data_IF_762946601342
#
_entry.id   IF_762946601342
#
_cell.length_a   1.000
_cell.length_b   1.000
_cell.length_c   1.000
_cell.angle_alpha   90.00
_cell.angle_beta   90.00
_cell.angle_gamma   90.00
#
_symmetry.space_group_name_H-M   'P 1'
#
loop_
_entity.id
_entity.type
_entity.pdbx_description
1 polymer ?
#
# COMPACT_ATOMS: atom_id res chain seq x y z
N UNK A 1 -6.35 -40.35 -2.91
CA UNK A 1 -6.96 -38.72 -3.64
C UNK A 1 -6.92 -37.99 -2.99
N UNK A 2 -6.55 -37.60 -1.44
CA UNK A 2 -7.66 -36.38 -0.65
C UNK A 2 -7.17 -35.75 0.00
N UNK A 3 -5.22 -35.61 -0.03
CA UNK A 3 -4.41 -34.93 0.92
C UNK A 3 -4.40 -33.56 0.33
N UNK A 4 -4.39 -33.70 -1.08
CA UNK A 4 -3.62 -32.31 -1.99
C UNK A 4 -4.79 -31.15 -1.72
N UNK A 5 -6.26 -32.02 -1.61
CA UNK A 5 -7.13 -30.65 -1.74
C UNK A 5 -7.35 -29.91 -0.04
N UNK A 6 -7.10 -30.68 1.02
CA UNK A 6 -7.05 -29.90 2.43
C UNK A 6 -6.21 -28.85 2.69
N UNK A 7 -4.69 -29.55 2.50
CA UNK A 7 -3.68 -28.31 2.50
C UNK A 7 -4.02 -27.04 1.76
N UNK A 8 -4.33 -27.35 -0.02
CA UNK A 8 -4.46 -25.38 -0.17
C UNK A 8 -5.68 -24.72 0.35
N UNK A 9 -6.69 -25.80 0.88
CA UNK A 9 -8.15 -24.94 1.30
C UNK A 9 -7.44 -24.45 2.69
N UNK A 10 -6.60 -24.84 3.44
CA UNK A 10 -5.64 -24.35 4.80
C UNK A 10 -5.16 -23.24 4.53
N UNK A 11 -4.69 -23.80 3.59
CA UNK A 11 -3.55 -22.04 3.09
C UNK A 11 -3.99 -20.97 2.95
N UNK A 12 -4.92 -21.16 2.10
CA UNK A 12 -5.88 -19.84 1.51
C UNK A 12 -6.56 -19.31 2.39
N UNK A 13 -7.40 -20.05 3.29
CA UNK A 13 -7.98 -19.91 4.38
C UNK A 13 -6.94 -18.82 5.31
N UNK A 14 -5.93 -19.42 5.77
CA UNK A 14 -4.86 -19.06 6.71
C UNK A 14 -4.72 -17.13 6.04
N UNK A 15 -4.11 -17.26 4.82
CA UNK A 15 -4.16 -16.20 3.78
C UNK A 15 -4.97 -14.96 4.11
N UNK A 16 -6.08 -15.30 4.55
CA UNK A 16 -7.59 -14.60 4.21
C UNK A 16 -7.44 -14.19 5.44
N UNK A 17 -7.38 -14.75 6.64
CA UNK A 17 -7.21 -14.70 8.55
C UNK A 17 -6.21 -13.36 8.47
N UNK A 18 -4.97 -13.71 7.90
CA UNK A 18 -3.79 -12.84 7.94
C UNK A 18 -4.09 -11.45 7.46
N UNK A 19 -4.49 -11.68 6.41
CA UNK A 19 -4.83 -10.04 5.50
C UNK A 19 -6.43 -9.48 6.65
N UNK A 20 -7.26 -10.21 6.65
CA UNK A 20 -8.46 -9.67 7.74
C UNK A 20 -7.74 -9.11 9.16
N UNK A 21 -6.94 -9.47 9.99
CA UNK A 21 -5.81 -8.99 11.41
C UNK A 21 -4.88 -7.96 10.77
N UNK A 22 -4.41 -8.16 9.62
CA UNK A 22 -3.65 -6.79 9.11
C UNK A 22 -4.46 -5.60 8.86
N UNK A 23 -5.87 -5.47 7.90
CA UNK A 23 -7.01 -4.53 8.24
C UNK A 23 -7.29 -4.13 9.85
N UNK A 24 -7.16 -5.07 10.38
CA UNK A 24 -7.76 -4.30 11.93
C UNK A 24 -7.57 -3.89 12.92
N UNK A 25 -6.08 -4.26 12.46
CA UNK A 25 -4.68 -3.78 13.31
C UNK A 25 -3.99 -2.19 12.38
N UNK A 26 -4.50 -2.10 10.95
CA UNK A 26 -4.24 -0.86 10.31
C UNK A 26 -5.16 0.26 10.67
N UNK A 27 -6.67 -0.13 10.30
CA UNK A 27 -7.38 0.50 11.18
C UNK A 27 -8.03 0.82 12.55
N UNK A 28 -7.36 0.11 13.65
CA UNK A 28 -7.07 0.61 14.64
C UNK A 28 -6.18 1.83 14.61
N UNK A 29 -4.69 2.04 14.03
CA UNK A 29 -3.88 2.51 13.68
C UNK A 29 -4.39 4.19 13.35
N UNK A 30 -5.39 3.93 12.12
CA UNK A 30 -6.11 4.65 11.37
C UNK A 30 -7.05 5.50 12.46
N UNK A 31 -8.06 4.65 13.33
CA UNK A 31 -8.42 5.52 14.11
C UNK A 31 -8.47 6.62 14.87
N UNK A 32 -6.40 6.76 15.53
CA UNK A 32 -5.96 7.29 15.79
C UNK A 32 -5.01 8.68 15.56
N UNK A 33 -4.73 8.73 13.95
CA UNK A 33 -4.63 9.24 13.17
C UNK A 33 -4.78 10.31 13.21
N UNK A 34 -4.69 11.99 13.34
CA UNK A 34 -4.68 13.07 13.45
C UNK A 34 -4.10 13.78 12.08
N UNK A 35 -4.80 14.03 11.21
CA UNK A 35 -4.53 14.76 9.73
C UNK A 35 -4.02 16.17 10.46
N UNK A 36 -3.83 17.07 9.68
CA UNK A 36 -3.55 18.61 9.79
C UNK A 36 -4.87 19.07 9.36
N UNK A 37 -6.21 18.52 8.78
CA UNK A 37 -7.43 18.88 8.19
C UNK A 37 -8.39 18.29 9.35
N UNK A 38 -8.09 17.54 9.93
CA UNK A 38 -8.91 16.89 11.03
C UNK A 38 -9.24 15.10 10.44
N UNK A 39 -9.91 14.55 11.23
CA UNK A 39 -10.42 13.37 10.97
C UNK A 39 -11.11 13.12 9.41
N UNK A 40 -10.15 12.16 8.91
CA UNK A 40 -10.38 11.74 7.28
C UNK A 40 -11.89 11.20 6.99
N UNK A 41 -12.48 11.47 6.00
CA UNK A 41 -13.58 10.89 5.83
C UNK A 41 -13.76 9.58 5.98
N UNK A 42 -12.53 8.63 5.46
CA UNK A 42 -12.74 7.31 5.58
C UNK A 42 -12.33 7.14 6.82
N UNK A 43 -12.10 7.36 7.73
CA UNK A 43 -12.77 6.58 9.04
C UNK A 43 -14.13 6.74 9.77
N UNK A 44 -15.10 7.17 8.95
CA UNK A 44 -15.92 6.83 8.98
C UNK A 44 -17.03 6.03 8.22
N UNK A 45 -16.11 5.40 7.89
CA UNK A 45 -16.42 4.22 6.16
C UNK A 45 -15.41 2.91 6.34
N UNK A 46 -15.79 2.28 7.38
CA UNK A 46 -14.96 1.04 7.38
C UNK A 46 -14.73 -0.55 6.76
N UNK A 47 -16.24 -0.19 5.32
CA UNK A 47 -16.65 -1.07 4.55
C UNK A 47 -15.42 -0.89 3.55
N UNK A 48 -15.81 0.50 3.51
CA UNK A 48 -14.54 1.33 1.74
C UNK A 48 -13.13 0.71 2.30
N UNK A 49 -12.87 1.05 3.59
CA UNK A 49 -11.06 0.79 4.11
C UNK A 49 -10.80 -0.29 3.57
N UNK A 50 -12.19 -1.58 4.22
CA UNK A 50 -11.55 -2.72 4.00
C UNK A 50 -11.34 -3.39 2.43
N UNK A 51 -12.37 -2.50 1.92
CA UNK A 51 -12.24 -3.04 0.46
C UNK A 51 -10.99 -2.78 -0.40
N UNK A 52 -10.41 -1.24 0.22
CA UNK A 52 -9.02 -0.93 -0.39
C UNK A 52 -8.30 -1.46 0.19
N UNK A 53 -8.21 -2.04 1.64
CA UNK A 53 -6.41 -2.25 2.57
C UNK A 53 -6.70 -4.08 1.78
N UNK A 54 -7.85 -4.36 1.23
CA UNK A 54 -8.15 -5.98 1.06
C UNK A 54 -7.64 -5.91 -0.33
N UNK A 55 -8.03 -4.99 -1.30
CA UNK A 55 -7.25 -5.10 -3.07
C UNK A 55 -6.18 -4.84 -2.80
N UNK A 56 -5.81 -4.22 -1.78
CA UNK A 56 -3.79 -3.91 -1.60
C UNK A 56 -3.32 -4.88 -1.47
N UNK A 57 -3.42 -5.68 -0.63
CA UNK A 57 -2.88 -7.30 0.37
C UNK A 57 -3.46 -8.48 -0.59
N UNK A 58 -4.47 -8.27 -1.51
CA UNK A 58 -4.69 -9.57 -2.06
C UNK A 58 -3.43 -10.34 -3.32
N UNK A 59 -2.72 -9.34 -3.54
CA UNK A 59 -1.78 -9.91 -4.29
C UNK A 59 -0.39 -10.18 -3.64
N UNK A 60 -0.36 -10.00 -2.35
CA UNK A 60 0.41 -10.25 -1.95
C UNK A 60 1.25 -11.94 -1.12
N UNK A 61 2.36 -12.11 -1.17
CA UNK A 61 2.69 -13.69 -0.66
C UNK A 61 2.62 -13.63 0.80
N UNK A 62 2.25 -14.70 1.54
CA UNK A 62 1.92 -15.13 2.70
C UNK A 62 3.29 -14.63 3.92
N UNK A 63 4.30 -14.90 3.28
CA UNK A 63 5.00 -14.04 4.39
C UNK A 63 5.57 -12.79 4.50
N UNK A 64 5.12 -12.00 3.33
CA UNK A 64 5.54 -10.18 3.41
C UNK A 64 3.56 -10.32 4.19
N UNK A 65 2.78 -10.62 4.15
CA UNK A 65 1.81 -10.06 4.61
C UNK A 65 2.06 -10.52 6.47
N UNK A 66 2.49 -11.58 6.10
CA UNK A 66 2.99 -12.64 8.04
C UNK A 66 4.12 -11.16 8.60
N UNK A 67 4.90 -10.57 8.11
CA UNK A 67 6.27 -9.64 8.22
C UNK A 67 5.54 -8.37 8.44
N UNK A 68 4.46 -7.87 7.57
CA UNK A 68 3.63 -6.62 8.18
C UNK A 68 2.81 -7.20 8.75
N UNK A 69 2.10 -7.79 9.36
CA UNK A 69 1.47 -8.08 10.21
C UNK A 69 2.54 -7.99 11.84
N UNK A 70 3.66 -8.58 11.66
CA UNK A 70 4.59 -8.14 12.73
C UNK A 70 5.10 -6.07 13.07
N UNK A 71 5.21 -6.00 12.10
CA UNK A 71 5.27 -4.14 11.72
C UNK A 71 4.75 -3.84 12.46
N UNK A 72 3.48 -4.35 12.36
CA UNK A 72 1.97 -3.39 12.72
C UNK A 72 1.94 -3.86 14.41
N UNK A 73 2.29 -4.94 14.23
CA UNK A 73 2.21 -5.57 16.13
C UNK A 73 2.92 -4.81 17.10
N UNK A 74 4.66 -5.04 16.03
CA UNK A 74 5.81 -4.51 16.89
C UNK A 74 5.42 -2.97 17.12
N UNK A 75 4.76 -2.19 16.53
CA UNK A 75 4.66 -0.70 16.53
C UNK A 75 3.68 -0.32 17.35
N UNK A 76 2.26 -1.43 17.62
CA UNK A 76 1.89 -1.00 18.25
C UNK A 76 1.85 -1.17 20.35
N UNK A 77 3.28 -2.21 20.45
CA UNK A 77 3.69 -2.57 21.50
C UNK A 77 4.16 -0.96 21.82
N UNK A 78 5.20 -0.63 20.91
CA UNK A 78 6.33 0.38 21.65
C UNK A 78 5.38 1.30 21.29
N UNK A 79 3.73 1.78 21.21
CA UNK A 79 3.33 2.95 21.38
C UNK A 79 3.22 3.84 19.72
N UNK A 80 3.65 3.26 18.61
CA UNK A 80 4.04 3.80 17.47
C UNK A 80 2.28 3.49 17.08
N UNK A 81 2.74 4.67 15.64
CA UNK A 81 1.30 4.22 14.93
C UNK A 81 1.65 4.26 13.30
N UNK A 82 2.18 3.25 12.36
CA UNK A 82 2.52 3.54 11.51
C UNK A 82 1.69 4.08 10.42
N UNK A 83 0.26 4.32 10.56
CA UNK A 83 0.01 5.10 9.16
C UNK A 83 0.11 6.64 9.89
N UNK A 84 0.30 6.76 10.61
CA UNK A 84 0.63 8.45 11.75
C UNK A 84 1.89 8.29 10.84
N UNK A 85 2.86 7.96 10.82
CA UNK A 85 4.57 7.57 10.84
C UNK A 85 3.94 7.87 8.98
N UNK A 86 3.43 6.89 8.03
CA UNK A 86 3.55 7.16 6.42
C UNK A 86 2.88 8.33 6.80
N UNK A 87 2.00 9.17 6.81
CA UNK A 87 1.36 10.52 6.54
C UNK A 87 2.90 11.97 7.24
N UNK A 88 3.16 11.83 8.05
CA UNK A 88 4.36 12.26 8.51
C UNK A 88 5.56 12.16 7.67
N UNK A 89 5.90 10.94 6.69
CA UNK A 89 6.77 10.75 5.93
C UNK A 89 6.54 11.96 4.55
N UNK A 90 5.20 11.35 4.16
CA UNK A 90 4.70 11.85 3.19
C UNK A 90 4.47 13.65 3.05
N UNK A 91 5.25 14.15 4.36
CA UNK A 91 4.97 15.91 4.40
C UNK A 91 6.68 16.15 3.79
N UNK A 92 7.48 15.04 4.21
CA UNK A 92 9.18 15.41 3.50
C UNK A 92 8.52 16.12 1.89
N UNK A 93 7.87 15.77 1.32
CA UNK A 93 8.01 16.35 0.16
C UNK A 93 6.73 17.64 -0.40
N UNK A 94 5.61 17.62 0.51
CA UNK A 94 4.62 18.45 0.77
C UNK A 94 4.63 19.48 1.85
N UNK A 95 5.65 19.24 2.56
CA UNK A 95 5.56 20.60 3.49
C UNK A 95 6.98 20.21 4.57
N UNK A 96 8.02 20.44 3.64
CA UNK A 96 9.20 19.75 4.13
C UNK A 96 9.93 20.80 5.47
N UNK A 97 9.17 21.81 5.51
CA UNK A 97 9.53 23.00 6.75
C UNK A 97 8.96 22.22 8.32
N UNK A 98 7.55 21.80 7.95
CA UNK A 98 6.80 21.51 9.19
C UNK A 98 7.29 19.40 9.31
N UNK A 99 7.98 19.10 8.22
CA UNK A 99 8.41 18.05 8.29
C UNK A 99 10.01 17.88 9.18
N UNK A 100 10.98 18.47 8.68
CA UNK A 100 11.79 19.22 9.58
C UNK A 100 11.77 19.25 10.82
N UNK A 101 11.05 20.46 11.11
CA UNK A 101 10.87 20.95 12.43
C UNK A 101 9.74 19.98 13.36
N UNK A 102 9.37 19.49 13.08
CA UNK A 102 8.43 18.87 14.15
C UNK A 102 7.69 17.58 13.77
N UNK A 103 8.19 16.57 13.08
CA UNK A 103 8.16 15.44 12.39
C UNK A 103 9.06 14.53 12.32
N UNK A 104 10.39 15.14 11.65
CA UNK A 104 11.21 13.98 11.22
C UNK A 104 12.42 13.74 12.54
N UNK A 105 12.23 14.63 13.94
CA UNK A 105 13.23 14.32 15.33
C UNK A 105 12.44 13.04 15.70
N UNK A 106 10.94 12.89 15.58
CA UNK A 106 10.08 11.48 16.39
C UNK A 106 10.33 10.64 15.41
N UNK A 107 10.22 10.46 14.45
CA UNK A 107 10.22 9.50 13.30
C UNK A 107 11.31 8.60 13.48
N UNK A 108 11.77 7.02 13.14
CA UNK A 108 12.59 6.40 13.12
C UNK A 108 13.58 6.88 11.77
N UNK A 109 14.96 6.87 12.17
CA UNK A 109 15.75 7.08 10.93
C UNK A 109 16.20 6.18 10.06
N UNK A 110 16.03 6.26 8.62
CA UNK A 110 15.91 5.27 7.72
C UNK A 110 17.73 5.59 6.88
N UNK A 111 18.39 4.34 7.23
CA UNK A 111 19.64 4.38 6.79
C UNK A 111 19.51 4.44 5.25
N UNK A 112 20.60 5.04 4.55
CA UNK A 112 21.31 5.03 3.24
C UNK A 112 20.90 3.77 2.23
N UNK A 113 21.53 3.05 2.76
CA UNK A 113 21.27 1.87 2.31
C UNK A 113 19.83 1.29 1.83
N UNK A 114 18.94 1.11 2.81
CA UNK A 114 17.17 1.09 3.09
C UNK A 114 17.10 2.12 2.12
N UNK A 115 17.01 3.83 2.16
CA UNK A 115 16.04 4.04 1.40
C UNK A 115 16.87 4.08 -0.28
N UNK A 116 17.56 3.94 -0.69
CA UNK A 116 18.34 3.03 -1.73
C UNK A 116 17.19 2.16 -2.16
N UNK A 117 16.91 1.29 -1.21
CA UNK A 117 16.31 0.15 -1.91
C UNK A 117 14.84 0.58 -1.98
N UNK A 118 14.17 1.03 -1.14
CA UNK A 118 13.30 2.23 -1.17
C UNK A 118 12.43 2.40 -2.34
N UNK A 119 13.25 3.54 -2.90
CA UNK A 119 13.14 4.16 -4.52
C UNK A 119 13.53 3.08 -5.25
N UNK A 120 14.57 2.10 -5.36
CA UNK A 120 14.31 1.45 -6.92
C UNK A 120 13.04 0.49 -6.62
N UNK A 121 12.41 0.25 -5.88
CA UNK A 121 10.88 -0.17 -5.49
C UNK A 121 9.59 0.84 -6.19
N UNK A 122 9.78 1.70 -5.82
CA UNK A 122 9.10 3.12 -5.75
C UNK A 122 9.14 3.18 -7.53
N UNK A 123 10.56 3.53 -7.83
CA UNK A 123 10.51 3.37 -9.53
C UNK A 123 9.73 2.40 -10.31
N UNK A 124 9.81 0.95 -9.44
CA UNK A 124 9.46 0.15 -10.65
C UNK A 124 7.56 0.06 -10.38
N UNK A 125 7.27 0.42 -9.49
CA UNK A 125 6.00 0.57 -9.14
C UNK A 125 5.11 1.95 -9.94
N UNK A 126 6.12 3.04 -10.22
CA UNK A 126 5.41 3.84 -10.75
C UNK A 126 5.94 3.72 -11.93
N UNK A 127 6.73 3.25 -12.85
CA UNK A 127 6.87 2.41 -14.35
C UNK A 127 5.45 1.74 -14.43
N UNK A 128 5.18 0.69 -13.65
CA UNK A 128 3.66 -0.44 -13.56
C UNK A 128 2.67 1.00 -13.39
N UNK A 129 2.23 1.61 -12.94
CA UNK A 129 1.43 2.72 -12.83
C UNK A 129 1.34 3.18 -14.12
N UNK A 130 1.91 3.75 -14.52
CA UNK A 130 2.49 4.34 -16.25
C UNK A 130 1.82 3.63 -17.02
N UNK A 131 2.23 2.09 -16.50
CA UNK A 131 1.83 0.88 -17.85
C UNK A 131 0.78 0.80 -17.55
N UNK A 132 -0.28 0.92 -16.76
CA UNK A 132 -1.47 0.64 -16.16
C UNK A 132 -2.23 1.98 -16.83
N UNK A 133 -1.78 3.40 -16.37
CA UNK A 133 -2.82 3.99 -17.19
C UNK A 133 -2.49 4.24 -18.71
N UNK A 134 -1.85 3.93 -19.69
CA UNK A 134 -1.48 4.16 -20.71
C UNK A 134 -2.59 2.57 -21.17
N UNK A 135 -2.68 1.24 -20.79
CA UNK A 135 -3.27 0.35 -21.25
C UNK A 135 -4.65 0.40 -20.79
N UNK A 136 -5.33 0.86 -20.12
CA UNK A 136 -6.81 1.18 -19.32
C UNK A 136 -6.85 2.65 -18.81
N UNK A 137 -7.41 3.48 -19.82
CA UNK A 137 -6.68 5.09 -19.58
C UNK A 137 -7.97 5.55 -18.88
N UNK A 138 -9.19 5.18 -19.06
CA UNK A 138 -10.52 5.20 -18.65
C UNK A 138 -10.14 5.15 -16.76
N UNK A 139 -10.31 3.74 -16.31
CA UNK A 139 -9.66 3.13 -14.86
C UNK A 139 -8.59 4.35 -14.46
N UNK A 140 -7.23 4.30 -15.45
CA UNK A 140 -6.30 5.10 -15.31
C UNK A 140 -6.76 6.92 -15.20
N UNK A 141 -7.49 7.13 -15.33
CA UNK A 141 -7.50 8.35 -14.96
C UNK A 141 -8.17 8.59 -13.88
N UNK A 142 -8.90 7.92 -12.94
CA UNK A 142 -9.10 7.78 -11.70
C UNK A 142 -8.27 7.58 -10.77
N UNK A 143 -7.08 7.05 -10.97
CA UNK A 143 -5.60 6.90 -10.30
C UNK A 143 -5.52 8.38 -9.76
N UNK A 144 -4.24 8.33 -9.02
CA UNK A 144 -3.47 9.39 -8.30
C UNK A 144 -2.60 10.03 -9.60
N UNK A 145 -1.98 11.37 -9.74
CA UNK A 145 -0.68 11.26 -10.38
C UNK A 145 0.26 10.81 -9.75
N UNK A 146 1.04 10.14 -10.95
CA UNK A 146 2.02 9.51 -10.78
C UNK A 146 3.78 10.11 -9.75
N UNK A 147 4.00 11.14 -10.32
CA UNK A 147 5.44 11.74 -9.26
C UNK A 147 5.04 12.88 -8.50
N UNK A 148 6.63 12.80 -7.83
CA UNK A 148 6.34 14.07 -6.40
C UNK A 148 6.47 15.02 -6.97
N UNK A 149 6.68 15.54 -8.51
CA UNK A 149 6.79 16.63 -8.97
C UNK A 149 5.37 17.55 -9.69
N UNK A 150 4.29 16.46 -9.52
CA UNK A 150 2.84 16.76 -9.53
C UNK A 150 2.22 17.01 -8.36
N UNK A 151 2.83 16.73 -7.62
CA UNK A 151 2.05 16.97 -6.06
C UNK A 151 1.70 18.45 -5.63
N UNK A 152 0.46 18.76 -5.16
CA UNK A 152 0.78 20.22 -4.71
C UNK A 152 -0.52 19.73 -3.23
N UNK A 153 -0.77 21.08 -2.60
CA UNK A 153 -1.43 21.02 -1.47
C UNK A 153 -2.85 19.65 -1.14
N UNK A 154 -2.99 20.43 -2.34
CA UNK A 154 -4.56 19.38 -2.68
C UNK A 154 -4.72 18.01 -2.87
N UNK A 155 -3.37 17.50 -3.67
CA UNK A 155 -3.36 16.57 -4.22
C UNK A 155 -1.97 16.19 -4.16
N UNK A 156 -1.47 14.78 -3.24
CA UNK A 156 -0.54 13.92 -3.09
C UNK A 156 -0.52 13.05 -4.45
N UNK A 157 0.63 12.74 -5.10
CA UNK A 157 1.07 11.85 -5.95
C UNK A 157 1.34 9.91 -5.42
N UNK A 158 1.21 9.37 -6.20
CA UNK A 158 1.19 7.94 -6.34
C UNK A 158 2.39 7.33 -5.59
N UNK A 159 3.91 8.17 -6.04
CA UNK A 159 5.45 8.27 -5.66
C UNK A 159 5.39 8.58 -4.19
N UNK A 160 4.88 9.64 -3.73
CA UNK A 160 4.90 10.39 -2.46
C UNK A 160 4.15 9.66 -1.92
N UNK A 161 2.87 8.98 -1.71
CA UNK A 161 2.22 8.11 -0.90
C UNK A 161 3.11 6.82 -0.69
N UNK A 162 3.44 5.95 -1.82
CA UNK A 162 4.21 4.65 -1.41
C UNK A 162 5.56 4.96 -0.67
N UNK A 163 6.10 6.24 -1.06
CA UNK A 163 6.86 6.83 -0.24
C UNK A 163 6.70 6.80 1.20
N UNK A 164 6.09 7.15 1.34
CA UNK A 164 5.26 7.20 2.59
C UNK A 164 4.86 5.82 3.70
N UNK A 165 4.74 4.97 2.76
CA UNK A 165 4.18 3.55 3.05
C UNK A 165 5.35 3.05 3.52
N UNK A 166 5.96 2.59 2.27
CA UNK A 166 7.63 1.84 2.24
C UNK A 166 8.17 2.56 3.45
N UNK A 167 8.51 3.71 3.83
CA UNK A 167 8.81 4.44 4.53
C UNK A 167 8.80 3.86 5.92
N UNK A 168 7.56 3.50 6.45
CA UNK A 168 7.26 2.45 7.75
C UNK A 168 7.38 0.93 7.93
N UNK A 169 7.70 0.16 7.01
CA UNK A 169 7.96 -1.23 6.76
C UNK A 169 9.42 -1.04 7.59
N UNK A 170 9.58 -2.37 7.82
CA UNK A 170 10.87 -2.51 8.91
C UNK A 170 12.14 -3.11 7.61
N UNK A 171 13.06 -3.55 8.29
CA UNK A 171 14.24 -3.84 7.10
C UNK A 171 13.82 -5.19 6.49
N UNK A 172 13.27 -6.52 7.10
CA UNK A 172 12.87 -7.14 7.12
C UNK A 172 11.38 -7.64 6.14
N UNK A 173 10.11 -6.32 6.35
CA UNK A 173 8.93 -6.32 5.50
C UNK A 173 9.87 -5.71 4.05
N UNK A 174 10.23 -4.39 4.00
CA UNK A 174 11.04 -3.92 3.04
C UNK A 174 11.84 -5.29 1.61
N UNK A 175 12.81 -5.98 2.61
CA UNK A 175 13.29 -7.11 1.86
C UNK A 175 12.46 -7.65 1.15
N UNK A 176 11.31 -8.24 2.04
CA UNK A 176 10.50 -9.33 1.16
C UNK A 176 9.50 -8.82 0.23
N UNK A 177 9.62 -7.06 0.27
CA UNK A 177 8.50 -6.18 -0.70
C UNK A 177 9.30 -6.56 -2.04
N UNK A 178 10.35 -6.10 -1.75
CA UNK A 178 11.13 -6.14 -2.79
C UNK A 178 11.76 -7.21 -3.63
N UNK A 179 11.98 -8.18 -2.91
CA UNK A 179 11.83 -9.58 -3.59
C UNK A 179 10.64 -10.09 -4.64
N UNK A 180 9.45 -9.44 -3.49
CA UNK A 180 7.63 -10.04 -4.58
C UNK A 180 7.74 -9.22 -5.30
N UNK A 181 7.97 -7.39 -5.83
CA UNK A 181 8.29 -6.43 -6.75
C UNK A 181 8.95 -6.76 -8.21
N UNK A 182 10.41 -7.55 -7.70
CA UNK A 182 11.20 -8.70 -8.46
C UNK A 182 11.05 -9.55 -9.11
N UNK A 183 10.23 -10.45 -8.24
CA UNK A 183 9.66 -11.62 -8.83
C UNK A 183 8.19 -11.46 -9.74
N UNK A 184 7.76 -10.25 -9.49
CA UNK A 184 6.64 -10.14 -10.30
C UNK A 184 7.38 -9.72 -11.94
N UNK A 185 8.26 -8.67 -11.61
CA UNK A 185 8.85 -7.52 -12.67
C UNK A 185 9.28 -8.95 -14.16
N UNK A 186 10.14 -10.35 -12.82
CA UNK A 186 10.84 -10.67 -13.79
C UNK A 186 10.08 -11.74 -14.57
N UNK A 187 8.28 -12.24 -13.90
CA UNK A 187 7.58 -13.08 -14.46
C UNK A 187 6.48 -11.76 -15.82
N UNK A 188 6.97 -10.60 -16.08
CA UNK A 188 6.50 -9.43 -16.69
C UNK A 188 4.89 -9.35 -16.12
N UNK A 189 4.79 -9.47 -14.63
CA UNK A 189 3.62 -9.03 -14.08
C UNK A 189 3.61 -7.53 -13.54
N UNK A 190 2.37 -6.94 -13.76
CA UNK A 190 1.98 -5.60 -12.97
C UNK A 190 1.15 -5.65 -11.85
N UNK A 191 2.04 -5.32 -10.69
CA UNK A 191 1.38 -4.79 -9.45
C UNK A 191 0.05 -4.26 -9.07
N UNK A 192 0.14 -2.99 -10.17
CA UNK A 192 -0.76 -2.21 -10.21
C UNK A 192 -1.82 -2.69 -10.85
N UNK A 193 -1.79 -3.29 -12.08
CA UNK A 193 -3.11 -4.13 -12.92
C UNK A 193 -4.01 -5.17 -11.66
N UNK A 194 -2.88 -6.05 -10.71
CA UNK A 194 -3.48 -7.24 -9.83
C UNK A 194 -4.07 -6.25 -9.02
N UNK A 195 -3.63 -5.12 -8.54
CA UNK A 195 -4.05 -4.42 -7.44
C UNK A 195 -5.59 -3.99 -7.91
N UNK A 196 -5.21 -3.17 -9.03
CA UNK A 196 -6.87 -2.58 -9.40
C UNK A 196 -8.00 -3.76 -10.03
N UNK A 197 -7.33 -4.89 -10.31
CA UNK A 197 -7.95 -5.95 -10.79
C UNK A 197 -8.48 -6.87 -9.43
N UNK A 198 -8.39 -6.53 -8.54
CA UNK A 198 -9.20 -7.25 -7.29
C UNK A 198 -9.93 -6.10 -6.76
N UNK A 199 -9.90 -4.76 -7.03
CA UNK A 199 -10.95 -3.72 -6.57
C UNK A 199 -11.70 -4.01 -7.71
N UNK A 200 -11.29 -4.23 -9.04
CA UNK A 200 -12.84 -3.97 -10.25
C UNK A 200 -13.53 -5.16 -9.85
N UNK A 201 -12.79 -6.22 -9.49
CA UNK A 201 -13.73 -7.64 -9.17
C UNK A 201 -14.91 -7.32 -8.16
N UNK A 202 -14.34 -6.99 -6.75
CA UNK A 202 -15.26 -6.59 -5.30
C UNK A 202 -15.95 -5.84 -6.26
N UNK A 203 -16.04 -4.89 -7.19
CA UNK A 203 -17.21 -4.00 -7.41
C UNK A 203 -17.94 -4.65 -8.51
N UNK A 204 -17.96 -6.09 -9.23
CA UNK A 204 -19.00 -6.62 -9.68
C UNK A 204 -18.74 -6.91 -11.59
N UNK A 205 -17.44 -6.83 -11.11
CA UNK A 205 -16.73 -6.48 -12.69
C UNK A 205 -16.28 -7.69 -12.62
N UNK A 206 -16.26 -8.32 -13.91
CA UNK A 206 -15.57 -9.80 -14.51
C UNK A 206 -13.90 -9.61 -14.56
N UNK A 207 -13.28 -8.63 -14.64
CA UNK A 207 -12.06 -7.91 -15.17
C UNK A 207 -11.82 -6.33 -15.65
N UNK A 208 -10.97 -6.36 -15.63
CA UNK A 208 -10.43 -5.01 -15.84
C UNK A 208 -10.76 -4.36 -17.34
N UNK A 209 -11.20 -5.28 -18.32
CA UNK A 209 -11.59 -4.73 -19.67
C UNK A 209 -12.97 -4.76 -19.58
N UNK A 210 -13.71 -4.89 -18.57
CA UNK A 210 -15.43 -4.89 -18.47
C UNK A 210 -15.66 -3.59 -17.59
N UNK A 211 -14.67 -3.19 -16.98
CA UNK A 211 -14.54 -2.56 -16.14
C UNK A 211 -14.38 -0.64 -16.92
N UNK A 212 -13.01 -1.30 -17.53
CA UNK A 212 -13.01 -0.05 -18.83
C UNK A 212 -13.99 0.55 -19.44
N UNK A 213 -14.92 -0.57 -20.16
CA UNK A 213 -15.55 -0.52 -20.98
C UNK A 213 -16.37 0.29 -20.51
N UNK A 214 -16.73 0.09 -18.76
CA UNK A 214 -18.04 0.82 -18.43
C UNK A 214 -17.61 2.12 -17.62
N UNK A 215 -16.26 2.50 -17.66
CA UNK A 215 -16.16 3.72 -17.44
C UNK A 215 -16.45 4.76 -18.22
N UNK A 216 -17.19 5.79 -18.24
CA UNK A 216 -17.28 6.83 -18.64
C UNK A 216 -16.37 7.69 -19.71
#
# INVERSE_FOLDING_TARGET
MSAITSEGATGAQERQRLIATIIDLEWGQFQRTTNQGGRAACQGNRPMFEQMRFSQFAPWPSELLASYRADLEDANREGRNLVTEKYARMMESTDPETYAHELAPYLPELSDARTAQQERIIAQQVAWARAFMQRWPKLGAAMRVLTTAQDTPEQTSFETYLRGELGTYSTRTLALYGGFVDALASAGRNLTEETVGVTVRLAGFDGLEKAERAQA
#
